data_IF_523368130157
#
_entry.id   IF_523368130157
#
_cell.length_a   1.000
_cell.length_b   1.000
_cell.length_c   1.000
_cell.angle_alpha   90.00
_cell.angle_beta   90.00
_cell.angle_gamma   90.00
#
_symmetry.space_group_name_H-M   'P 1'
#
loop_
_entity.id
_entity.type
_entity.pdbx_description
1 polymer ?
#
# COMPACT_ATOMS: atom_id res chain seq x y z
N UNK A 1 -0.39 -0.84 4.20
CA UNK A 1 -0.93 -1.72 2.92
C UNK A 1 -1.73 -2.49 3.97
N UNK A 2 -3.04 -3.21 3.30
CA UNK A 2 -4.30 -3.56 4.03
C UNK A 2 -3.66 -4.78 3.70
N UNK A 3 -3.35 -5.86 4.82
CA UNK A 3 -3.44 -7.26 4.48
C UNK A 3 -5.35 -7.71 4.76
N UNK A 4 -5.94 -7.99 3.65
CA UNK A 4 -6.82 -8.58 3.50
C UNK A 4 -6.44 -10.12 4.26
N UNK A 5 -5.92 -10.68 3.87
CA UNK A 5 -6.08 -11.84 4.89
C UNK A 5 -6.40 -12.11 6.04
N UNK A 6 -5.41 -11.15 6.60
CA UNK A 6 -5.13 -11.24 8.17
C UNK A 6 -5.74 -10.16 9.14
N UNK A 7 -6.46 -9.31 7.98
CA UNK A 7 -7.57 -7.88 8.53
C UNK A 7 -6.38 -7.38 9.28
N UNK A 8 -5.49 -6.77 8.75
CA UNK A 8 -4.24 -5.84 9.58
C UNK A 8 -3.67 -5.14 8.74
N UNK A 9 -3.35 -3.66 9.24
CA UNK A 9 -2.55 -2.73 8.34
C UNK A 9 -0.84 -3.08 8.86
N UNK A 10 -0.20 -3.05 7.55
CA UNK A 10 1.39 -3.09 7.85
C UNK A 10 1.79 -1.80 6.92
N UNK A 11 3.04 -0.75 8.09
CA UNK A 11 2.94 0.50 7.97
C UNK A 11 4.46 0.35 7.52
N UNK A 12 5.11 0.81 6.14
CA UNK A 12 6.33 1.42 5.86
C UNK A 12 6.29 2.45 5.93
N UNK A 13 7.40 3.14 6.46
CA UNK A 13 8.11 4.48 6.93
C UNK A 13 9.34 4.41 6.24
N UNK A 14 9.55 5.35 5.11
CA UNK A 14 11.02 5.48 4.76
C UNK A 14 11.88 6.60 5.91
N UNK A 15 11.24 7.12 6.58
CA UNK A 15 11.68 8.21 7.09
C UNK A 15 10.91 7.94 8.71
N UNK A 16 11.29 6.33 9.57
CA UNK A 16 10.75 6.68 11.04
C UNK A 16 11.82 7.84 11.68
N UNK A 17 11.37 8.13 12.94
CA UNK A 17 11.77 8.95 14.26
C UNK A 17 12.56 8.22 14.90
N UNK A 18 14.00 7.75 14.27
CA UNK A 18 15.01 6.88 15.16
C UNK A 18 15.08 5.66 15.18
N UNK A 19 14.22 4.87 14.05
CA UNK A 19 13.83 3.90 14.07
C UNK A 19 12.22 3.34 14.88
N UNK A 20 12.06 4.19 15.75
CA UNK A 20 10.58 4.20 16.09
C UNK A 20 9.46 4.93 15.22
N UNK A 21 8.50 4.08 15.57
CA UNK A 21 6.97 4.62 15.13
C UNK A 21 7.02 6.30 15.39
N UNK A 22 6.82 6.95 14.22
CA UNK A 22 6.47 7.94 14.42
C UNK A 22 5.06 8.38 14.66
N UNK A 23 4.78 9.60 16.10
CA UNK A 23 3.59 9.45 16.56
C UNK A 23 2.45 9.95 15.90
N UNK A 24 3.13 10.97 14.54
CA UNK A 24 2.01 11.48 13.37
C UNK A 24 1.32 9.98 12.70
N UNK A 25 2.12 9.12 12.22
CA UNK A 25 2.47 8.12 11.63
C UNK A 25 1.21 7.13 12.25
N UNK A 26 1.84 6.73 13.46
CA UNK A 26 0.75 6.41 14.39
C UNK A 26 -0.87 6.86 14.61
N UNK A 27 -1.35 8.11 14.94
CA UNK A 27 -2.41 8.54 14.82
C UNK A 27 -2.97 8.79 13.07
N UNK A 28 -2.22 8.44 12.02
CA UNK A 28 -2.92 8.42 10.87
C UNK A 28 -3.19 6.85 10.99
N UNK A 29 -2.70 6.11 11.03
CA UNK A 29 -2.78 4.64 10.81
C UNK A 29 -4.07 4.09 12.03
N UNK A 30 -4.18 4.82 13.55
CA UNK A 30 -5.27 4.82 14.04
C UNK A 30 -6.63 5.35 13.74
N UNK A 31 -6.92 6.37 12.89
CA UNK A 31 -7.53 7.03 12.08
C UNK A 31 -8.05 6.16 10.68
N UNK A 32 -6.91 5.70 10.28
CA UNK A 32 -7.42 4.94 9.03
C UNK A 32 -8.22 3.63 9.49
N UNK A 33 -7.62 2.68 10.16
CA UNK A 33 -8.65 1.78 11.10
C UNK A 33 -9.60 1.64 11.60
N UNK A 34 -9.89 2.85 11.45
CA UNK A 34 -11.37 3.12 11.74
C UNK A 34 -12.36 3.84 10.35
N UNK A 35 -11.67 4.32 9.63
CA UNK A 35 -11.89 4.92 8.07
C UNK A 35 -12.70 3.78 7.28
N UNK A 36 -11.47 2.88 7.13
CA UNK A 36 -11.42 1.80 6.11
C UNK A 36 -12.34 0.48 6.49
N UNK A 37 -13.21 0.02 7.62
CA UNK A 37 -14.42 -0.67 7.08
C UNK A 37 -15.07 0.22 6.94
N UNK A 38 -15.27 1.42 6.92
CA UNK A 38 -16.42 2.03 6.48
C UNK A 38 -16.61 2.12 5.32
N UNK A 39 -15.39 2.57 4.47
CA UNK A 39 -15.20 2.65 2.99
C UNK A 39 -15.37 1.40 2.76
N UNK A 40 -14.71 0.24 3.05
CA UNK A 40 -15.29 -1.23 2.89
C UNK A 40 -16.29 -1.42 2.60
N UNK A 41 -17.63 -1.54 3.67
CA UNK A 41 -18.41 -2.01 3.99
C UNK A 41 -19.47 -0.97 2.81
N UNK A 42 -19.22 0.42 2.31
CA UNK A 42 -19.81 1.34 1.45
C UNK A 42 -19.69 0.90 0.17
N UNK A 43 -18.52 0.36 -0.42
CA UNK A 43 -18.19 0.21 -1.53
C UNK A 43 -18.91 -1.61 -1.95
N UNK A 44 -19.40 -1.92 -0.75
CA UNK A 44 -19.57 -3.34 -0.38
C UNK A 44 -18.88 -4.43 -0.88
N UNK A 45 -17.72 -4.29 -0.33
CA UNK A 45 -16.46 -5.14 -0.44
C UNK A 45 -16.95 -6.17 -0.23
N UNK A 46 -17.41 -6.52 1.24
CA UNK A 46 -17.97 -8.42 2.00
C UNK A 46 -18.80 -8.44 0.83
N UNK A 47 -19.86 -8.28 0.47
CA UNK A 47 -20.44 -8.67 -0.61
C UNK A 47 -20.45 -9.44 -1.71
N UNK A 48 -19.11 -9.03 -2.58
CA UNK A 48 -18.31 -9.36 -3.19
C UNK A 48 -17.01 -10.67 -3.04
N UNK A 49 -17.04 -10.59 -1.73
CA UNK A 49 -16.05 -11.64 -0.92
C UNK A 49 -16.13 -11.95 0.01
N UNK A 50 -17.72 -12.88 -0.17
CA UNK A 50 -18.18 -13.67 1.21
C UNK A 50 -17.44 -15.13 1.48
N UNK A 51 -16.20 -15.19 0.36
CA UNK A 51 -15.20 -16.01 1.20
C UNK A 51 -14.07 -15.60 2.30
N UNK A 52 -14.55 -14.33 2.43
CA UNK A 52 -13.98 -13.77 3.54
C UNK A 52 -14.60 -14.35 4.93
N UNK A 53 -15.54 -14.47 5.00
CA UNK A 53 -16.54 -14.60 6.38
C UNK A 53 -16.59 -15.41 6.64
N UNK A 54 -15.98 -16.60 6.07
CA UNK A 54 -15.82 -18.37 6.41
C UNK A 54 -14.20 -18.15 6.88
N UNK A 55 -13.52 -17.13 7.35
CA UNK A 55 -11.94 -17.69 7.64
C UNK A 55 -12.12 -16.90 9.28
N UNK A 56 -11.47 -17.14 10.12
CA UNK A 56 -11.03 -16.75 11.73
C UNK A 56 -11.07 -15.19 11.66
N UNK A 57 -10.53 -14.70 10.80
CA UNK A 57 -10.35 -12.89 10.90
C UNK A 57 -11.40 -12.11 10.63
N UNK A 58 -12.70 -13.05 9.93
CA UNK A 58 -13.79 -12.22 9.45
C UNK A 58 -14.80 -12.71 10.41
N UNK A 59 -15.15 -14.17 10.33
CA UNK A 59 -16.33 -14.98 11.15
C UNK A 59 -16.76 -13.77 12.25
N UNK A 60 -16.41 -13.73 12.64
CA UNK A 60 -16.41 -13.26 14.57
C UNK A 60 -16.62 -11.70 14.79
N UNK A 61 -16.74 -10.57 13.52
CA UNK A 61 -16.49 -9.09 13.55
C UNK A 61 -17.28 -8.53 13.31
N UNK A 62 -17.58 -7.52 13.11
CA UNK A 62 -18.78 -6.76 12.33
C UNK A 62 -18.12 -5.84 11.33
N UNK A 63 -18.74 -5.53 10.15
CA UNK A 63 -17.99 -5.00 9.23
C UNK A 63 -17.18 -3.58 9.07
N UNK A 64 -18.33 -2.76 10.59
CA UNK A 64 -17.23 -1.90 10.78
C UNK A 64 -16.63 -1.99 12.05
N UNK A 65 -16.13 -2.58 12.37
CA UNK A 65 -15.33 -2.43 13.54
C UNK A 65 -14.34 -2.40 13.26
N UNK A 66 -13.11 -1.98 14.06
CA UNK A 66 -11.90 -1.42 13.98
C UNK A 66 -10.66 -2.34 13.36
N UNK A 67 -10.16 -2.17 12.50
CA UNK A 67 -8.88 -2.84 12.24
C UNK A 67 -8.03 -3.01 13.41
N UNK A 68 -7.78 -3.84 14.35
CA UNK A 68 -7.06 -3.49 15.94
C UNK A 68 -5.35 -4.19 15.74
N UNK A 69 -4.90 -4.73 14.48
CA UNK A 69 -3.71 -4.90 14.29
C UNK A 69 -2.43 -4.38 13.15
N UNK A 70 -1.95 -3.88 14.02
CA UNK A 70 -0.84 -2.39 12.92
C UNK A 70 0.62 -3.35 13.16
N UNK A 71 0.95 -3.66 11.95
CA UNK A 71 2.15 -3.44 11.91
C UNK A 71 3.54 -3.03 11.74
N UNK A 72 4.43 -2.09 11.96
CA UNK A 72 5.17 -0.76 12.31
C UNK A 72 6.22 -1.75 11.74
N UNK A 73 6.77 -1.66 10.21
CA UNK A 73 7.89 -2.41 9.98
C UNK A 73 8.86 -1.25 9.93
N UNK A 74 9.82 -0.67 10.86
CA UNK A 74 10.66 0.11 10.63
C UNK A 74 11.82 0.20 10.80
N UNK A 75 12.65 -1.90 10.55
CA UNK A 75 14.09 -1.78 10.79
C UNK A 75 14.14 -3.00 9.41
N UNK A 76 15.24 -2.55 8.84
CA UNK A 76 15.46 -2.71 7.64
C UNK A 76 15.13 -2.23 6.30
N UNK A 77 14.25 -1.85 6.67
CA UNK A 77 13.52 -1.01 5.48
C UNK A 77 14.52 0.10 4.87
N UNK A 78 14.08 0.10 3.46
CA UNK A 78 15.25 1.05 2.53
C UNK A 78 14.68 2.86 3.45
N UNK A 79 15.58 3.25 3.57
CA UNK A 79 15.30 4.68 3.96
C UNK A 79 15.74 5.71 2.96
N UNK A 80 15.17 6.60 2.89
CA UNK A 80 15.10 8.03 2.67
C UNK A 80 16.30 9.12 3.57
N UNK A 81 17.04 9.89 2.79
CA UNK A 81 18.07 10.42 3.24
C UNK A 81 17.01 11.54 4.20
N UNK A 82 17.76 12.11 5.41
CA UNK A 82 16.72 13.42 5.99
C UNK A 82 16.37 14.96 5.22
N UNK A 83 17.41 14.77 4.03
CA UNK A 83 17.49 15.98 3.20
C UNK A 83 16.27 15.41 1.89
N UNK A 84 16.12 14.45 1.65
CA UNK A 84 15.48 13.76 0.22
C UNK A 84 13.82 14.09 0.39
N UNK A 85 13.48 14.48 -0.51
CA UNK A 85 11.68 14.63 -1.16
C UNK A 85 11.16 13.43 -1.86
N UNK A 86 12.09 12.21 -1.98
CA UNK A 86 11.94 11.03 -2.40
C UNK A 86 10.54 10.06 -1.92
N UNK A 87 9.62 10.67 -0.85
CA UNK A 87 8.84 10.05 -0.42
C UNK A 87 7.97 8.95 -0.85
N UNK A 88 7.06 9.92 -2.03
CA UNK A 88 6.80 9.07 -3.13
C UNK A 88 7.33 7.90 -3.70
N UNK A 89 8.28 8.22 -4.58
CA UNK A 89 9.51 7.34 -4.62
C UNK A 89 9.26 6.09 -3.82
N UNK A 90 9.45 6.00 -2.55
CA UNK A 90 9.39 5.10 -1.75
C UNK A 90 8.45 4.53 -1.28
N UNK A 91 7.27 5.45 -1.39
CA UNK A 91 6.03 4.65 -1.64
C UNK A 91 5.61 3.63 -2.56
N UNK A 92 5.90 4.03 -3.96
CA UNK A 92 5.59 3.22 -5.05
C UNK A 92 6.81 2.07 -4.79
N UNK A 93 7.63 2.02 -4.48
CA UNK A 93 8.87 1.18 -4.19
C UNK A 93 8.25 -0.08 -3.41
N UNK A 94 7.60 0.58 -2.33
CA UNK A 94 7.19 -0.54 -1.11
C UNK A 94 5.68 -1.10 -1.81
N UNK A 95 4.82 -0.24 -2.45
CA UNK A 95 4.06 -1.10 -2.87
C UNK A 95 4.27 -1.87 -3.78
N UNK A 96 5.71 -1.50 -5.02
CA UNK A 96 6.22 -2.62 -5.92
C UNK A 96 6.28 -4.44 -4.91
N UNK A 97 7.26 -4.06 -4.27
CA UNK A 97 7.52 -5.35 -3.71
C UNK A 97 6.24 -6.03 -2.85
N UNK A 98 5.70 -5.29 -1.88
CA UNK A 98 4.45 -5.92 -1.43
C UNK A 98 3.46 -6.75 -2.35
N UNK A 99 3.25 -6.16 -3.46
CA UNK A 99 2.54 -6.47 -4.82
C UNK A 99 3.17 -7.52 -5.58
N UNK A 100 4.69 -7.85 -5.38
CA UNK A 100 5.54 -9.34 -6.22
C UNK A 100 6.40 -10.29 -4.92
N UNK A 101 5.57 -10.43 -3.55
CA UNK A 101 5.65 -10.62 -2.82
C UNK A 101 7.40 -10.42 -2.77
N UNK A 102 8.12 -9.50 -2.36
CA UNK A 102 9.41 -9.66 -2.47
C UNK A 102 9.25 -9.20 -1.19
N UNK A 103 10.85 -9.67 -0.68
CA UNK A 103 11.52 -9.11 0.42
C UNK A 103 12.14 -7.85 0.16
N UNK A 104 10.87 -6.84 1.04
CA UNK A 104 11.42 -5.54 1.68
C UNK A 104 12.76 -5.32 2.41
N UNK A 105 13.14 -5.97 3.44
CA UNK A 105 14.26 -5.98 4.08
C UNK A 105 15.31 -5.96 3.36
N UNK A 106 16.15 -5.01 3.31
CA UNK A 106 17.94 -5.24 3.14
C UNK A 106 18.05 -4.52 2.27
N UNK A 107 16.34 -4.69 1.22
CA UNK A 107 16.62 -3.91 -0.59
C UNK A 107 17.21 -2.47 -0.37
N UNK A 108 17.82 -2.13 -1.19
CA UNK A 108 18.57 -0.93 -1.60
C UNK A 108 17.98 -0.51 -2.73
N UNK A 109 17.39 0.88 -2.17
CA UNK A 109 16.49 2.23 -3.01
C UNK A 109 17.31 3.33 -3.47
N UNK A 110 17.48 2.65 -4.59
CA UNK A 110 17.75 4.39 -5.39
C UNK A 110 16.75 5.06 -6.02
N UNK A 111 16.50 6.24 -5.52
CA UNK A 111 15.06 7.27 -5.82
C UNK A 111 14.93 7.32 -6.82
N UNK A 112 17.00 7.93 -8.02
CA UNK A 112 17.08 8.26 -9.28
C UNK A 112 16.54 6.97 -10.11
N UNK A 113 17.51 6.12 -10.10
CA UNK A 113 16.87 5.01 -11.11
C UNK A 113 15.82 4.52 -10.41
N UNK A 114 15.01 4.41 -9.35
CA UNK A 114 13.45 4.24 -9.26
C UNK A 114 12.26 5.18 -10.07
N UNK A 115 12.96 6.43 -10.22
CA UNK A 115 12.09 7.53 -10.72
C UNK A 115 12.10 7.22 -12.31
N UNK A 116 13.50 7.38 -12.71
CA UNK A 116 13.99 6.85 -14.10
C UNK A 116 12.93 5.45 -14.74
N UNK A 117 12.95 4.24 -13.75
CA UNK A 117 12.40 3.51 -14.45
C UNK A 117 10.74 3.39 -14.44
N UNK A 118 10.20 4.21 -13.23
CA UNK A 118 8.59 4.29 -12.74
C UNK A 118 8.40 5.36 -13.94
N UNK A 119 9.30 6.27 -14.50
CA UNK A 119 8.91 7.44 -15.83
C UNK A 119 8.56 6.54 -17.16
N UNK A 120 9.59 5.96 -17.15
CA UNK A 120 9.32 4.85 -18.25
C UNK A 120 8.68 4.01 -18.23
N UNK A 121 8.37 3.54 -17.18
CA UNK A 121 7.22 2.47 -17.30
C UNK A 121 5.43 3.46 -17.23
N UNK A 122 5.20 4.44 -17.15
CA UNK A 122 4.28 5.57 -16.82
C UNK A 122 4.23 6.01 -18.71
N UNK A 123 5.59 5.96 -19.18
CA UNK A 123 5.70 6.89 -20.30
C UNK A 123 4.78 5.67 -21.25
N UNK A 124 5.04 4.55 -21.44
CA UNK A 124 4.76 3.37 -21.98
C UNK A 124 3.66 3.63 -21.84
N UNK A 125 2.49 3.48 -20.50
CA UNK A 125 1.61 3.12 -20.26
C UNK A 125 0.69 3.87 -21.08
N UNK A 126 1.21 5.55 -20.81
CA UNK A 126 0.26 6.14 -21.29
C UNK A 126 0.38 6.16 -23.20
N UNK A 127 1.21 5.66 -24.05
CA UNK A 127 1.10 5.40 -25.03
C UNK A 127 0.32 4.73 -25.68
N UNK A 128 0.26 3.31 -24.82
CA UNK A 128 -0.51 2.16 -25.37
C UNK A 128 -1.89 2.59 -24.80
N UNK A 129 -2.11 3.51 -23.71
CA UNK A 129 -3.30 3.73 -23.52
C UNK A 129 -4.45 4.83 -24.92
N UNK A 130 -3.38 5.92 -25.32
CA UNK A 130 -3.63 6.29 -26.47
C UNK A 130 -4.29 5.59 -27.77
N UNK A 131 -2.85 4.47 -27.91
CA UNK A 131 -3.15 3.78 -29.13
C UNK A 131 -4.39 2.88 -29.46
N UNK A 132 -4.65 2.67 -28.21
CA UNK A 132 -5.66 1.25 -27.52
C UNK A 132 -7.52 2.27 -27.44
N UNK A 133 -7.58 3.44 -28.23
CA UNK A 133 -8.91 4.58 -27.68
C UNK A 133 -8.98 3.66 -25.94
N UNK A 134 -8.60 3.32 -25.58
CA UNK A 134 -9.38 3.40 -24.15
C UNK A 134 -9.85 4.24 -23.34
N UNK A 135 -11.08 4.79 -23.72
CA UNK A 135 -11.61 6.35 -22.96
C UNK A 135 -11.57 5.80 -21.23
N UNK A 136 -11.80 4.59 -20.57
CA UNK A 136 -12.05 4.23 -18.89
C UNK A 136 -10.47 4.23 -18.81
N UNK A 137 -10.59 4.78 -17.62
CA UNK A 137 -9.39 4.89 -16.49
C UNK A 137 -8.99 3.30 -15.86
N UNK A 138 -10.18 2.70 -15.75
CA UNK A 138 -9.92 1.57 -14.93
C UNK A 138 -9.50 0.20 -16.10
N UNK A 139 -9.72 0.87 -17.38
CA UNK A 139 -9.09 -0.28 -18.46
C UNK A 139 -7.82 -0.27 -18.60
N UNK A 140 -6.82 -1.29 -18.45
CA UNK A 140 -5.54 -1.33 -18.61
C UNK A 140 -5.41 -1.68 -20.53
N UNK A 141 -4.47 -1.27 -21.31
CA UNK A 141 -3.89 -1.90 -22.51
C UNK A 141 -3.05 -3.05 -22.28
N UNK A 142 -3.03 -3.76 -22.94
CA UNK A 142 -2.71 -5.02 -23.28
C UNK A 142 -1.04 -4.93 -23.06
N UNK A 143 -0.33 -6.17 -22.58
CA UNK A 143 1.07 -6.08 -21.57
C UNK A 143 2.14 -6.41 -23.02
#
# INVERSE_FOLDING_TARGET
MFDIGQRSLEVYDSFPARDEVNFEVKNIVEMLSIVLPYYLSAVKFYDKRPELMATPKYSRIDEFEKIEFFHFITKGVPRQQDDSLDCGVFVAAFAEFVSNDQHILNQQVNADILRKRFGAILWEYARRKQASDLQSEDKRPDR
#
